data_IF_691030816309
#
_entry.id   IF_691030816309
#
_cell.length_a   1.000
_cell.length_b   1.000
_cell.length_c   1.000
_cell.angle_alpha   90.00
_cell.angle_beta   90.00
_cell.angle_gamma   90.00
#
_symmetry.space_group_name_H-M   'P 1'
#
loop_
_entity.id
_entity.type
_entity.pdbx_description
1 polymer ?
#
# COMPACT_ATOMS: atom_id res chain seq x y z
N UNK A 1 10.16 -0.40 -48.35
CA UNK A 1 11.70 -0.84 -48.37
C UNK A 1 11.90 -1.45 -47.06
N UNK A 2 11.56 -2.54 -47.13
CA UNK A 2 11.36 -3.54 -46.10
C UNK A 2 13.05 -4.07 -45.82
N UNK A 3 14.21 -4.26 -45.14
CA UNK A 3 14.94 -4.81 -44.67
C UNK A 3 14.76 -6.25 -43.88
N UNK A 4 14.48 -7.10 -43.95
CA UNK A 4 14.06 -8.26 -43.60
C UNK A 4 15.69 -8.80 -43.23
N UNK A 5 16.22 -8.71 -41.36
CA UNK A 5 16.92 -9.02 -40.96
C UNK A 5 16.53 -10.68 -40.32
N UNK A 6 17.51 -11.50 -41.11
CA UNK A 6 17.74 -12.86 -40.91
C UNK A 6 18.67 -12.62 -39.62
N UNK A 7 17.96 -13.72 -38.39
CA UNK A 7 18.57 -14.35 -37.44
C UNK A 7 18.97 -15.81 -37.76
N UNK A 8 20.27 -15.81 -37.76
CA UNK A 8 21.14 -17.27 -37.72
C UNK A 8 20.31 -18.19 -36.45
N UNK A 9 20.16 -18.89 -37.16
CA UNK A 9 19.44 -20.23 -36.40
C UNK A 9 20.41 -21.39 -36.29
N UNK A 10 21.70 -21.20 -35.05
CA UNK A 10 22.13 -22.32 -34.51
C UNK A 10 22.85 -21.44 -33.26
N UNK A 11 22.27 -21.96 -32.23
CA UNK A 11 23.09 -21.80 -31.06
C UNK A 11 21.92 -22.80 -30.08
N UNK A 12 22.23 -23.93 -30.09
CA UNK A 12 21.73 -25.17 -29.97
C UNK A 12 23.07 -25.36 -28.75
N UNK A 13 22.50 -24.49 -27.73
CA UNK A 13 22.98 -24.82 -26.13
C UNK A 13 22.54 -26.26 -25.92
N UNK A 14 23.48 -27.05 -25.23
CA UNK A 14 23.27 -29.18 -25.04
C UNK A 14 22.81 -28.55 -23.52
N UNK A 15 21.90 -28.78 -22.98
CA UNK A 15 21.25 -28.80 -21.63
C UNK A 15 21.95 -29.69 -20.95
N UNK A 16 22.80 -29.26 -20.19
CA UNK A 16 23.80 -30.07 -18.96
C UNK A 16 22.50 -30.71 -18.00
N UNK A 17 22.26 -32.04 -18.61
CA UNK A 17 21.44 -33.08 -17.42
C UNK A 17 22.06 -32.37 -16.13
N UNK A 18 21.67 -31.97 -14.80
CA UNK A 18 21.91 -31.75 -13.52
C UNK A 18 21.57 -32.80 -13.12
N UNK A 19 22.29 -33.41 -12.44
CA UNK A 19 21.89 -34.95 -12.07
C UNK A 19 20.70 -34.33 -10.50
N UNK A 20 19.89 -35.12 -10.63
CA UNK A 20 18.71 -34.98 -10.06
C UNK A 20 19.13 -35.37 -8.42
N UNK A 21 19.46 -34.73 -7.34
CA UNK A 21 19.90 -35.62 -6.12
C UNK A 21 19.05 -37.01 -5.98
N UNK A 22 19.62 -38.03 -5.71
CA UNK A 22 18.85 -39.38 -5.23
C UNK A 22 18.35 -39.30 -4.05
N UNK A 23 16.87 -39.57 -4.35
CA UNK A 23 16.06 -39.60 -3.65
C UNK A 23 16.08 -40.58 -3.10
N UNK A 24 16.82 -40.59 -1.41
CA UNK A 24 16.87 -41.55 -0.55
C UNK A 24 16.06 -42.72 -0.17
N UNK A 25 16.45 -44.35 -0.93
CA UNK A 25 15.15 -45.06 -0.52
C UNK A 25 14.02 -45.50 0.44
N UNK A 26 13.13 -45.96 0.38
CA UNK A 26 12.12 -45.77 1.06
C UNK A 26 12.46 -46.42 2.20
N UNK A 27 12.92 -46.58 3.50
CA UNK A 27 13.15 -46.98 4.61
C UNK A 27 11.50 -47.76 5.33
N UNK A 28 11.19 -49.00 5.37
CA UNK A 28 9.56 -49.39 5.32
C UNK A 28 9.76 -49.52 6.70
N UNK A 29 10.79 -49.09 8.09
CA UNK A 29 10.46 -49.17 9.39
C UNK A 29 10.66 -47.35 10.26
N UNK A 30 10.37 -46.49 9.09
CA UNK A 30 10.63 -45.73 10.03
C UNK A 30 9.16 -45.08 10.58
N UNK A 31 8.74 -45.41 11.53
CA UNK A 31 7.88 -45.13 12.59
C UNK A 31 7.44 -43.72 12.06
N UNK A 32 6.74 -43.46 10.93
CA UNK A 32 6.00 -42.17 10.78
C UNK A 32 5.01 -41.06 12.12
N UNK A 33 6.08 -41.62 13.28
CA UNK A 33 5.03 -40.82 14.58
C UNK A 33 4.65 -39.23 13.45
N UNK A 34 3.70 -38.14 13.49
CA UNK A 34 3.68 -37.21 12.97
C UNK A 34 4.21 -36.48 14.00
N UNK A 35 5.20 -35.68 13.32
CA UNK A 35 6.00 -34.56 14.42
C UNK A 35 4.89 -33.71 14.90
N UNK A 36 4.60 -33.68 15.27
CA UNK A 36 3.60 -32.27 16.16
C UNK A 36 4.64 -31.41 15.98
N UNK A 37 4.39 -30.18 16.16
CA UNK A 37 4.78 -29.12 15.66
C UNK A 37 5.04 -28.80 17.49
N UNK A 38 6.58 -28.35 17.75
CA UNK A 38 6.87 -28.49 19.61
C UNK A 38 5.75 -27.46 20.01
N UNK A 39 4.76 -27.90 20.42
CA UNK A 39 4.35 -26.67 21.55
C UNK A 39 4.67 -26.62 22.61
N UNK A 40 5.33 -25.46 22.65
CA UNK A 40 6.28 -24.41 23.46
C UNK A 40 5.63 -25.08 24.93
N UNK A 41 6.11 -26.04 25.81
CA UNK A 41 5.77 -26.83 26.87
C UNK A 41 4.84 -25.42 27.55
N UNK A 42 3.62 -25.94 27.59
CA UNK A 42 2.50 -25.28 28.45
C UNK A 42 2.93 -25.54 29.80
N UNK A 43 3.74 -25.12 30.21
CA UNK A 43 4.31 -25.01 31.92
C UNK A 43 2.89 -24.40 32.56
N UNK A 44 1.90 -25.47 33.15
CA UNK A 44 0.48 -24.76 33.57
C UNK A 44 0.27 -23.45 33.56
N UNK A 45 -0.46 -23.32 31.88
CA UNK A 45 -0.52 -21.95 31.97
C UNK A 45 -2.41 -21.98 31.80
N UNK A 46 -2.91 -21.86 32.76
CA UNK A 46 -4.58 -21.11 31.83
C UNK A 46 -4.41 -20.24 30.48
N UNK A 47 -5.55 -20.86 29.70
CA UNK A 47 -5.28 -19.69 28.73
C UNK A 47 -6.02 -18.09 29.27
N UNK A 48 -5.32 -17.40 28.99
CA UNK A 48 -5.81 -15.58 28.87
C UNK A 48 -7.24 -15.24 28.52
N UNK A 49 -7.61 -15.09 29.36
CA UNK A 49 -9.23 -14.20 29.05
C UNK A 49 -9.40 -13.52 27.97
N UNK A 50 -7.83 -12.78 27.47
CA UNK A 50 -7.79 -11.99 26.08
C UNK A 50 -8.01 -12.89 24.96
N UNK A 51 -7.55 -14.34 25.24
CA UNK A 51 -7.52 -15.68 23.69
C UNK A 51 -8.54 -15.76 23.48
N UNK A 52 -9.63 -16.06 24.54
CA UNK A 52 -10.89 -16.86 24.62
C UNK A 52 -11.64 -15.71 24.03
N UNK A 53 -11.61 -14.34 24.57
CA UNK A 53 -12.63 -13.34 24.61
C UNK A 53 -12.91 -12.68 23.17
N UNK A 54 -13.81 -12.20 22.66
CA UNK A 54 -14.26 -11.21 21.68
C UNK A 54 -14.86 -9.67 22.34
N UNK A 55 -14.82 -8.34 22.27
CA UNK A 55 -15.57 -7.68 22.78
C UNK A 55 -16.45 -7.29 21.13
N UNK A 56 -18.28 -8.05 21.78
CA UNK A 56 -18.63 -7.30 20.82
C UNK A 56 -18.69 -5.98 20.12
N UNK A 57 -18.70 -5.41 19.06
CA UNK A 57 -18.78 -4.18 18.41
C UNK A 57 -17.50 -2.89 17.99
N UNK A 58 -16.22 -4.33 19.06
CA UNK A 58 -14.74 -4.03 18.66
C UNK A 58 -14.32 -4.24 17.10
N UNK A 59 -14.53 -3.30 16.38
CA UNK A 59 -13.91 -3.41 15.45
C UNK A 59 -12.97 -2.63 14.46
N UNK A 60 -12.20 -2.29 13.55
CA UNK A 60 -11.44 -1.47 12.95
C UNK A 60 -12.55 -0.94 12.13
N UNK A 61 -12.88 0.58 12.09
CA UNK A 61 -13.34 1.18 11.01
C UNK A 61 -12.30 1.91 9.97
N UNK A 62 -12.64 1.79 9.04
CA UNK A 62 -12.13 2.43 7.61
C UNK A 62 -12.02 3.42 7.40
N UNK A 63 -11.53 3.92 7.54
CA UNK A 63 -11.31 6.19 7.37
C UNK A 63 -10.88 6.25 5.85
N UNK A 64 -11.12 7.26 4.93
CA UNK A 64 -10.74 7.92 4.04
C UNK A 64 -10.61 9.25 3.77
N UNK A 65 -10.23 9.91 3.27
CA UNK A 65 -9.82 11.41 3.17
C UNK A 65 -9.45 11.75 1.32
N UNK A 66 -9.34 12.34 0.74
CA UNK A 66 -9.37 13.24 -0.50
C UNK A 66 -7.95 13.94 -0.08
N UNK A 67 -6.99 14.34 -0.83
CA UNK A 67 -5.77 14.85 -0.27
C UNK A 67 -5.31 15.40 -1.67
N UNK A 68 -3.81 15.66 -1.45
CA UNK A 68 -2.94 16.45 -2.75
C UNK A 68 -1.50 16.12 -2.09
N UNK A 69 -0.72 15.92 -2.75
CA UNK A 69 0.38 15.41 -2.81
C UNK A 69 1.19 16.33 -3.98
N UNK A 70 2.03 17.01 -2.92
CA UNK A 70 3.24 17.79 -3.84
C UNK A 70 4.48 17.53 -3.82
N UNK A 71 5.36 18.24 -4.85
CA UNK A 71 6.84 18.06 -4.79
C UNK A 71 7.05 16.85 -5.81
N UNK A 72 6.28 16.13 -6.96
CA UNK A 72 6.75 14.66 -7.41
C UNK A 72 7.84 14.90 -8.50
N UNK A 73 8.37 16.10 -8.67
CA UNK A 73 9.80 16.24 -9.71
C UNK A 73 9.17 15.88 -11.04
N UNK A 74 8.14 16.50 -11.75
CA UNK A 74 7.14 15.93 -13.18
C UNK A 74 6.77 13.82 -13.17
N UNK A 75 6.82 13.55 -12.09
CA UNK A 75 5.86 12.78 -11.81
C UNK A 75 4.60 12.50 -11.31
N UNK A 76 4.36 13.58 -11.29
CA UNK A 76 2.38 14.16 -11.17
C UNK A 76 1.32 14.13 -11.88
N UNK A 77 0.59 14.19 -11.45
CA UNK A 77 -0.66 14.51 -12.55
C UNK A 77 -0.50 15.24 -14.31
N UNK A 78 -0.34 14.56 -14.78
CA UNK A 78 -0.43 15.38 -16.52
C UNK A 78 -1.24 16.25 -16.70
N UNK A 79 -2.52 16.68 -16.67
CA UNK A 79 -3.40 17.39 -16.51
C UNK A 79 -4.95 17.22 -16.25
N UNK A 80 -5.14 16.95 -14.96
CA UNK A 80 -6.49 16.26 -14.56
C UNK A 80 -6.82 17.49 -13.90
N UNK A 81 -8.28 18.04 -14.40
CA UNK A 81 -8.93 19.23 -14.37
C UNK A 81 -9.16 18.93 -12.99
N UNK A 82 -9.69 18.11 -11.68
CA UNK A 82 -9.76 18.27 -10.26
C UNK A 82 -8.60 18.18 -9.66
N UNK A 83 -6.89 17.74 -9.91
CA UNK A 83 -5.17 18.36 -9.41
C UNK A 83 -5.76 19.89 -9.28
N UNK A 84 -5.75 20.66 -10.94
CA UNK A 84 -5.90 21.71 -11.52
C UNK A 84 -6.66 22.39 -10.08
N UNK A 85 -7.82 22.20 -10.21
CA UNK A 85 -8.96 22.88 -9.00
C UNK A 85 -8.39 22.54 -7.47
N UNK A 86 -7.79 21.25 -7.24
CA UNK A 86 -7.57 20.90 -5.95
C UNK A 86 -6.54 22.40 -5.25
N UNK A 87 -5.80 22.30 -6.39
CA UNK A 87 -4.63 23.02 -5.89
C UNK A 87 -4.90 24.88 -5.52
N UNK A 88 -5.42 24.72 -6.86
CA UNK A 88 -6.03 26.35 -6.80
C UNK A 88 -7.10 26.81 -5.47
N UNK A 89 -7.81 25.94 -4.66
CA UNK A 89 -8.29 25.47 -3.57
C UNK A 89 -7.10 25.77 -2.61
N UNK A 90 -6.51 25.11 -2.64
CA UNK A 90 -5.10 25.26 -1.63
C UNK A 90 -4.70 26.54 -1.21
N UNK A 91 -4.21 27.13 -2.88
CA UNK A 91 -3.83 28.29 -2.59
C UNK A 91 -4.80 29.15 -2.42
N UNK A 92 -6.04 29.27 -3.09
CA UNK A 92 -6.76 30.36 -2.42
C UNK A 92 -6.93 30.59 -0.84
N UNK A 93 -6.96 28.93 -0.20
CA UNK A 93 -7.01 28.85 1.68
C UNK A 93 -5.86 30.19 2.31
N UNK A 94 -4.58 30.05 0.95
CA UNK A 94 -3.77 30.53 1.30
C UNK A 94 -3.33 32.35 1.00
N UNK A 95 -4.71 32.68 0.64
CA UNK A 95 -4.73 34.29 0.16
C UNK A 95 -4.09 34.21 -1.46
N UNK A 96 -3.85 33.42 -2.21
CA UNK A 96 -3.13 33.53 -3.30
C UNK A 96 -4.05 33.17 -4.48
N UNK A 97 -4.99 33.77 -5.07
CA UNK A 97 -5.66 33.38 -6.19
C UNK A 97 -5.19 33.40 -7.36
N UNK A 98 -5.01 32.24 -8.31
CA UNK A 98 -4.46 31.91 -9.71
C UNK A 98 -5.73 30.95 -10.12
N UNK A 99 -5.91 31.26 -11.54
CA UNK A 99 -6.69 30.75 -12.26
C UNK A 99 -6.07 29.61 -12.32
N UNK A 100 -7.04 28.50 -12.95
CA UNK A 100 -6.75 27.20 -12.72
C UNK A 100 -6.32 26.50 -14.46
N UNK A 101 -6.24 27.50 -15.27
CA UNK A 101 -5.31 27.96 -16.65
C UNK A 101 -3.80 27.74 -16.89
N UNK A 102 -3.33 28.42 -15.18
CA UNK A 102 -2.28 29.06 -15.24
C UNK A 102 -1.39 28.03 -13.99
N UNK A 103 -2.16 26.96 -13.42
CA UNK A 103 -1.51 25.64 -12.80
C UNK A 103 -1.26 24.67 -13.20
N UNK A 104 0.33 24.52 -13.32
CA UNK A 104 1.22 23.44 -13.62
C UNK A 104 0.86 22.32 -13.01
N UNK A 105 0.14 21.10 -13.07
CA UNK A 105 0.21 19.79 -12.72
C UNK A 105 1.56 18.73 -12.29
N UNK A 106 2.15 19.12 -13.10
CA UNK A 106 3.09 17.19 -13.45
C UNK A 106 4.22 17.51 -11.42
N UNK A 107 4.02 18.35 -11.31
CA UNK A 107 4.59 18.08 -9.81
C UNK A 107 3.75 18.06 -8.81
N UNK A 108 2.98 17.45 -8.71
CA UNK A 108 1.16 17.27 -8.25
C UNK A 108 0.50 16.06 -8.62
N UNK A 109 -0.22 15.30 -7.76
CA UNK A 109 -1.06 14.55 -7.79
C UNK A 109 -1.92 14.69 -6.66
N UNK A 110 -3.34 14.26 -7.13
CA UNK A 110 -4.80 13.89 -6.30
C UNK A 110 -4.59 12.64 -5.99
N UNK A 111 -4.64 12.58 -4.62
CA UNK A 111 -4.68 11.18 -3.52
C UNK A 111 -5.91 10.80 -2.86
N UNK A 112 -6.46 9.43 -2.94
CA UNK A 112 -6.86 9.04 -2.07
C UNK A 112 -6.31 8.88 -0.89
N UNK A 113 -6.27 8.86 0.45
CA UNK A 113 -5.78 8.56 1.87
C UNK A 113 -6.79 7.65 2.24
N UNK A 114 -6.50 6.60 2.38
CA UNK A 114 -6.79 5.23 3.32
C UNK A 114 -6.12 5.18 4.65
N UNK A 115 -7.02 4.82 5.65
CA UNK A 115 -6.79 4.04 7.08
C UNK A 115 -7.11 3.38 7.52
N UNK A 116 -6.42 2.36 8.47
CA UNK A 116 -7.59 1.46 9.49
C UNK A 116 -7.59 2.04 10.56
N UNK A 117 -8.71 2.69 11.50
CA UNK A 117 -8.74 3.06 12.52
C UNK A 117 -9.41 1.94 13.50
N UNK A 118 -7.92 1.20 14.74
CA UNK A 118 -8.16 0.54 15.73
C UNK A 118 -9.20 0.72 16.60
N UNK A 119 -10.16 -0.32 17.29
CA UNK A 119 -10.81 0.14 18.05
C UNK A 119 -9.80 0.53 19.73
N UNK A 120 -10.55 1.78 20.33
CA UNK A 120 -9.99 2.07 21.41
C UNK A 120 -8.51 2.69 21.38
N UNK A 121 -8.27 3.20 20.19
CA UNK A 121 -7.46 4.35 19.69
C UNK A 121 -7.29 5.22 20.60
N UNK A 122 -6.14 5.62 21.67
CA UNK A 122 -6.26 6.92 21.91
C UNK A 122 -5.77 8.05 21.49
N UNK A 123 -6.00 9.63 21.75
CA UNK A 123 -5.49 10.70 21.20
C UNK A 123 -4.24 10.88 21.05
N UNK A 124 -3.64 11.33 19.66
CA UNK A 124 -2.08 11.54 19.79
C UNK A 124 -1.60 9.96 19.02
N UNK A 125 -2.62 8.69 18.99
CA UNK A 125 -1.57 7.71 18.67
C UNK A 125 -1.35 7.86 16.97
N UNK A 126 -0.37 7.62 16.35
CA UNK A 126 0.45 7.26 15.14
C UNK A 126 -0.40 5.89 14.53
N UNK A 127 -1.19 6.22 13.34
CA UNK A 127 -1.56 5.16 12.47
C UNK A 127 -1.35 5.32 11.11
N UNK A 128 -0.57 4.03 10.66
CA UNK A 128 -0.62 4.11 9.10
C UNK A 128 -1.24 3.87 8.19
N UNK A 129 -0.87 5.11 7.04
CA UNK A 129 -2.10 5.33 5.80
C UNK A 129 -1.55 5.07 4.60
N UNK A 130 -2.66 4.78 3.76
CA UNK A 130 -2.03 4.00 2.83
C UNK A 130 -2.51 5.34 1.33
N UNK A 131 -1.65 5.64 0.22
CA UNK A 131 -2.03 6.85 -0.53
C UNK A 131 -1.53 6.16 -1.81
N UNK A 132 -2.89 6.41 -2.42
CA UNK A 132 -3.56 5.93 -3.55
C UNK A 132 -3.40 7.36 -4.21
N UNK A 133 -2.65 7.28 -5.88
CA UNK A 133 -2.96 8.23 -6.59
C UNK A 133 -4.09 8.10 -7.64
N UNK A 134 -5.28 9.03 -7.35
CA UNK A 134 -6.45 9.09 -8.32
C UNK A 134 -6.45 9.70 -9.69
N UNK A 135 -5.42 10.25 -10.83
CA UNK A 135 -5.45 10.49 -11.71
C UNK A 135 -3.57 9.43 -12.23
N UNK A 136 -3.19 10.25 -13.43
CA UNK A 136 -2.23 9.70 -14.13
C UNK A 136 -0.68 10.31 -13.54
N UNK A 137 -0.70 10.04 -12.35
CA UNK A 137 0.45 10.18 -11.89
C UNK A 137 1.61 8.63 -11.67
N UNK A 138 2.61 8.87 -12.40
CA UNK A 138 3.78 7.73 -12.39
C UNK A 138 3.67 7.18 -11.41
N UNK A 139 4.31 8.40 -10.13
CA UNK A 139 4.93 8.15 -9.05
C UNK A 139 4.50 8.77 -7.89
N UNK A 140 4.52 8.71 -6.49
CA UNK A 140 4.37 9.11 -5.54
C UNK A 140 5.54 9.82 -4.76
N UNK A 141 6.81 9.00 -4.73
CA UNK A 141 8.16 9.11 -4.08
C UNK A 141 8.14 10.39 -4.18
N UNK A 142 9.09 10.23 -3.30
CA UNK A 142 9.70 11.71 -2.85
C UNK A 142 8.67 13.03 -2.46
N UNK A 143 7.23 12.71 -2.52
CA UNK A 143 6.47 13.85 -2.95
C UNK A 143 5.96 13.98 -1.14
N UNK A 144 5.42 15.46 -0.99
CA UNK A 144 4.92 15.65 0.38
C UNK A 144 3.80 15.21 0.30
N UNK A 145 2.51 14.66 1.61
CA UNK A 145 1.02 14.80 1.44
C UNK A 145 0.88 16.18 2.29
N UNK A 146 0.14 16.54 1.88
CA UNK A 146 -0.39 17.99 2.36
C UNK A 146 -1.61 17.35 3.37
N UNK A 147 -1.33 18.15 4.50
CA UNK A 147 -2.75 17.81 5.54
C UNK A 147 -4.21 17.62 5.40
N UNK A 148 -4.36 16.54 5.32
CA UNK A 148 -5.70 16.00 4.35
C UNK A 148 -6.83 15.14 5.79
N UNK A 149 -7.72 15.92 6.20
CA UNK A 149 -8.74 14.94 6.88
C UNK A 149 -9.38 14.23 6.43
N UNK A 150 -9.31 12.99 7.48
CA UNK A 150 -9.68 11.20 7.02
C UNK A 150 -11.25 11.35 7.86
N UNK A 151 -12.58 10.99 7.08
CA UNK A 151 -13.71 10.73 7.40
C UNK A 151 -13.78 9.27 7.43
N UNK A 152 -14.63 9.11 8.95
CA UNK A 152 -15.68 7.90 8.53
C UNK A 152 -16.78 7.87 7.90
N UNK A 153 -16.93 6.01 7.93
CA UNK A 153 -18.38 5.83 7.22
C UNK A 153 -19.34 7.04 7.84
N UNK A 154 -19.54 7.44 9.21
CA UNK A 154 -20.58 8.55 9.57
C UNK A 154 -20.47 10.26 8.95
N UNK A 155 -18.95 10.35 8.22
CA UNK A 155 -19.07 11.66 7.53
C UNK A 155 -18.27 12.62 8.80
N UNK A 156 -17.91 11.90 9.85
CA UNK A 156 -16.69 12.74 10.83
C UNK A 156 -15.33 12.83 10.65
N UNK A 157 -14.51 13.57 10.93
CA UNK A 157 -13.27 13.29 10.96
C UNK A 157 -13.02 13.00 12.01
N UNK A 158 -11.66 11.85 12.12
CA UNK A 158 -11.55 11.31 13.21
C UNK A 158 -9.81 11.47 13.32
N UNK A 159 -9.45 11.65 12.21
CA UNK A 159 -7.73 11.88 11.80
C UNK A 159 -7.36 12.43 11.01
N UNK A 160 -6.06 13.23 11.04
CA UNK A 160 -5.85 13.84 10.07
C UNK A 160 -4.07 13.51 9.41
N UNK A 161 -4.32 13.52 8.36
CA UNK A 161 -2.14 12.76 7.47
C UNK A 161 -1.86 13.89 6.61
N UNK A 162 -0.88 13.78 7.11
CA UNK A 162 0.18 14.80 6.63
C UNK A 162 1.68 13.79 6.35
#
# INVERSE_FOLDING_TARGET
MFKRLRIPFWALVPMMALGQPAVPANNPGANLRPVMPNRPNAVGGGVRIKDLTSIRGARPNQLRGFGVVVGLQNSGDKDTVYSKRSLANLLKQHGVVVPDTAVSSKNIAAVMVTANLPAFVKNGALLDVNVAAMGDATSLSGGTLIFTPLIGADGKVYVTAQ
#
